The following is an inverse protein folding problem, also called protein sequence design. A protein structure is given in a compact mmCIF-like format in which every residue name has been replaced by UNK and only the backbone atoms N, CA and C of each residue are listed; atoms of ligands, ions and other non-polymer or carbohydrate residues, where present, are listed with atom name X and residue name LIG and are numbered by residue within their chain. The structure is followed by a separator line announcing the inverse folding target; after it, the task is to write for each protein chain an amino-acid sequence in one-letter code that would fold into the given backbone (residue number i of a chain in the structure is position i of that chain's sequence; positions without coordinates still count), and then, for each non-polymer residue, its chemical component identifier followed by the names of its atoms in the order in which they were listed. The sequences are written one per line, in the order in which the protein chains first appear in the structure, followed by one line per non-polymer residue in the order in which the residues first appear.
data_IF_204677494956
#
_entry.id   IF_204677494956
#
_cell.length_a   1.000
_cell.length_b   1.000
_cell.length_c   1.000
_cell.angle_alpha   90.00
_cell.angle_beta   90.00
_cell.angle_gamma   90.00
#
_symmetry.space_group_name_H-M   'P 1'
#
loop_
_entity.id
_entity.type
_entity.pdbx_description
1 polymer ?
#
# COMPACT_ATOMS: atom_id res chain seq x y z
N UNK A 1 8.19 20.95 -3.25
CA UNK A 1 8.43 21.10 -4.54
C UNK A 1 9.53 20.76 -5.19
N UNK A 2 9.95 20.24 -6.23
CA UNK A 2 11.16 20.71 -6.85
C UNK A 2 10.80 21.33 -8.40
N UNK A 3 12.17 22.27 -8.15
CA UNK A 3 12.03 22.99 -9.45
C UNK A 3 13.69 23.05 -10.15
N UNK A 4 13.93 23.50 -11.63
CA UNK A 4 15.11 23.58 -12.03
C UNK A 4 16.23 24.77 -11.39
N UNK A 5 15.13 26.04 -11.49
CA UNK A 5 15.59 27.42 -11.06
C UNK A 5 14.57 27.87 -9.99
N UNK A 6 15.25 29.12 -9.37
CA UNK A 6 14.59 29.57 -7.87
C UNK A 6 12.63 29.43 -8.43
N UNK A 7 12.73 28.91 -7.31
CA UNK A 7 10.92 28.87 -6.72
C UNK A 7 10.04 30.00 -7.19
N UNK A 8 10.45 31.13 -6.74
CA UNK A 8 9.70 32.41 -6.96
C UNK A 8 9.98 32.96 -8.38
N UNK A 9 10.52 32.08 -9.22
CA UNK A 9 10.19 32.19 -10.65
C UNK A 9 9.50 31.61 -11.56
N UNK A 10 8.76 30.68 -10.30
CA UNK A 10 7.57 30.17 -10.76
C UNK A 10 6.02 29.97 -10.64
N UNK A 11 6.26 30.36 -9.02
CA UNK A 11 4.87 30.86 -8.01
C UNK A 11 5.33 31.78 -7.16
N UNK A 12 4.66 32.63 -6.33
CA UNK A 12 4.90 33.76 -5.44
C UNK A 12 4.95 32.09 -4.13
N UNK A 13 6.16 32.78 -3.25
CA UNK A 13 6.45 31.86 -2.26
C UNK A 13 6.28 33.41 -0.82
N UNK A 14 5.85 32.42 0.12
CA UNK A 14 5.53 33.25 1.52
C UNK A 14 6.54 32.20 2.60
N UNK A 15 6.33 32.83 3.97
CA UNK A 15 7.24 32.05 4.95
C UNK A 15 6.15 32.02 6.10
N UNK A 16 5.98 30.07 6.65
CA UNK A 16 5.13 29.90 7.36
C UNK A 16 5.79 29.17 8.86
N UNK A 17 5.37 29.06 9.88
CA UNK A 17 6.56 28.41 11.09
C UNK A 17 6.69 27.42 10.94
N UNK A 18 7.15 26.44 11.44
CA UNK A 18 7.57 25.48 10.88
C UNK A 18 6.64 24.32 11.85
N UNK A 19 6.33 23.61 11.52
CA UNK A 19 5.40 22.64 12.88
C UNK A 19 6.33 21.48 13.43
N UNK A 20 7.32 20.98 12.94
CA UNK A 20 8.59 20.22 13.48
C UNK A 20 9.29 21.05 14.69
N UNK A 21 9.96 22.45 14.17
CA UNK A 21 10.41 23.00 14.78
C UNK A 21 10.51 24.66 15.22
N UNK A 22 9.63 24.79 16.31
CA UNK A 22 9.28 25.74 16.95
C UNK A 22 10.03 26.69 16.66
N UNK A 23 9.63 28.43 16.30
CA UNK A 23 10.88 29.32 15.76
C UNK A 23 11.56 29.44 14.75
N UNK A 24 11.59 28.14 13.86
CA UNK A 24 12.11 28.25 12.85
C UNK A 24 10.89 28.66 11.86
N UNK A 25 10.90 28.83 10.35
CA UNK A 25 10.48 29.59 9.89
C UNK A 25 10.89 28.72 8.30
N UNK A 26 9.59 28.02 7.62
CA UNK A 26 9.98 27.46 6.25
C UNK A 26 9.08 28.24 5.28
N UNK A 27 9.95 28.04 3.80
CA UNK A 27 9.56 28.49 2.33
C UNK A 27 8.18 27.93 1.94
N UNK A 28 7.55 28.36 2.06
CA UNK A 28 5.84 27.92 1.40
C UNK A 28 5.81 28.84 0.23
N UNK A 29 5.03 27.46 -1.08
CA UNK A 29 4.48 27.81 -2.05
C UNK A 29 2.75 28.83 -1.61
N UNK A 30 2.55 29.36 -2.52
CA UNK A 30 1.22 30.25 -2.30
C UNK A 30 0.08 29.99 -3.19
N UNK A 31 0.30 29.05 -3.74
CA UNK A 31 -0.42 28.02 -4.67
C UNK A 31 -0.72 26.47 -3.72
N UNK A 32 -2.18 26.52 -4.02
CA UNK A 32 -2.64 25.00 -3.79
C UNK A 32 -1.79 23.58 -3.80
N UNK A 33 -1.58 22.88 -3.05
CA UNK A 33 -1.03 21.58 -3.85
C UNK A 33 -1.64 20.89 -4.95
N UNK A 34 -3.07 20.63 -4.94
CA UNK A 34 -3.68 20.62 -6.11
C UNK A 34 -3.27 21.61 -7.93
N UNK A 35 -3.20 22.54 -7.70
CA UNK A 35 -3.00 23.08 -9.03
C UNK A 35 -0.98 23.49 -8.73
N UNK A 36 -0.49 23.28 -8.04
CA UNK A 36 0.81 22.96 -7.75
C UNK A 36 1.44 22.91 -9.32
N UNK A 37 1.37 21.06 -10.10
CA UNK A 37 1.61 20.69 -10.53
C UNK A 37 1.35 21.52 -11.83
N UNK A 38 0.65 22.17 -12.31
CA UNK A 38 -0.39 22.59 -13.67
C UNK A 38 0.77 23.77 -13.72
N UNK A 39 1.52 24.48 -12.81
CA UNK A 39 2.54 25.53 -12.86
C UNK A 39 3.67 24.86 -13.70
N UNK A 40 4.18 23.58 -13.50
CA UNK A 40 5.07 23.31 -14.41
C UNK A 40 6.13 22.31 -13.29
N UNK A 41 5.58 22.71 -11.81
CA UNK A 41 6.66 21.94 -10.70
C UNK A 41 6.45 20.52 -10.68
N UNK A 42 7.48 20.36 -9.98
CA UNK A 42 7.30 18.74 -9.23
C UNK A 42 6.78 19.17 -8.46
N UNK A 43 5.75 17.84 -7.49
CA UNK A 43 5.54 17.86 -6.51
C UNK A 43 5.78 16.67 -5.71
N UNK A 44 6.81 16.48 -4.80
CA UNK A 44 7.00 14.84 -4.30
C UNK A 44 6.21 14.90 -2.86
N UNK A 45 5.95 13.68 -2.19
CA UNK A 45 5.29 13.70 -0.95
C UNK A 45 6.50 12.50 -0.20
N UNK A 46 7.07 13.15 0.52
CA UNK A 46 8.34 12.45 1.14
C UNK A 46 7.08 11.89 3.04
N UNK A 47 7.17 10.70 2.90
CA UNK A 47 6.59 9.91 3.75
C UNK A 47 7.13 8.72 4.37
N UNK A 48 7.66 8.82 6.19
CA UNK A 48 8.18 8.65 6.77
C UNK A 48 7.86 7.54 7.44
N UNK A 49 8.46 6.17 7.95
CA UNK A 49 7.70 5.60 8.82
C UNK A 49 8.34 5.48 10.23
N UNK A 50 8.11 5.84 10.96
CA UNK A 50 9.07 5.94 12.50
C UNK A 50 9.21 4.33 13.18
N UNK A 51 8.62 3.55 12.88
CA UNK A 51 8.46 2.14 13.29
C UNK A 51 9.93 1.40 12.23
N UNK A 52 10.41 1.75 11.38
CA UNK A 52 11.72 1.21 10.79
C UNK A 52 12.96 2.43 11.15
N UNK A 53 12.40 3.43 11.66
CA UNK A 53 13.42 3.71 12.96
C UNK A 53 13.51 3.31 14.38
N UNK A 54 12.79 3.04 14.82
CA UNK A 54 12.74 2.36 15.87
C UNK A 54 13.04 0.94 15.78
N UNK A 55 12.87 -0.08 14.99
CA UNK A 55 13.58 -1.17 14.71
C UNK A 55 15.28 -1.12 13.96
N UNK A 56 15.56 -0.15 13.11
CA UNK A 56 16.84 -0.13 13.18
C UNK A 56 18.01 0.16 14.97
N UNK A 57 17.42 0.91 15.48
CA UNK A 57 17.45 1.43 16.91
C UNK A 57 17.84 0.66 17.90
N UNK A 58 16.29 -0.60 17.37
CA UNK A 58 16.44 -1.74 18.29
C UNK A 58 17.81 -2.49 17.84
N UNK A 59 17.98 -2.89 16.62
CA UNK A 59 19.18 -3.88 16.23
C UNK A 59 20.61 -3.28 17.00
N UNK A 60 20.85 -1.75 16.88
CA UNK A 60 21.45 -1.51 17.62
C UNK A 60 22.14 -1.28 19.11
N UNK A 61 20.72 -1.21 19.24
CA UNK A 61 20.69 -1.42 20.93
C UNK A 61 21.01 -3.09 21.35
N UNK A 62 20.30 -4.15 20.80
CA UNK A 62 20.56 -5.38 21.05
C UNK A 62 22.36 -6.00 20.48
N UNK A 63 23.00 -5.27 19.63
CA UNK A 63 24.19 -5.26 19.33
C UNK A 63 25.46 -5.06 20.07
N UNK A 64 24.88 -4.12 20.92
CA UNK A 64 25.39 -2.99 22.50
C UNK A 64 25.83 -3.80 23.53
N UNK A 65 24.25 -4.51 23.62
CA UNK A 65 23.83 -4.86 24.98
C UNK A 65 23.83 -6.89 25.01
N UNK A 66 24.40 -7.40 23.83
CA UNK A 66 23.97 -8.70 23.64
C UNK A 66 25.40 -9.28 22.79
N UNK A 67 25.79 -8.49 22.11
CA UNK A 67 26.91 -8.46 20.99
C UNK A 67 26.43 -9.37 19.80
N UNK A 68 24.86 -9.72 19.85
CA UNK A 68 24.64 -10.49 18.53
C UNK A 68 24.34 -8.85 17.67
N UNK A 69 24.50 -9.96 16.16
CA UNK A 69 24.13 -8.76 15.33
C UNK A 69 22.61 -9.90 14.79
N UNK A 70 22.11 -8.65 14.48
CA UNK A 70 20.81 -8.93 14.02
C UNK A 70 20.57 -8.53 12.44
N UNK A 71 20.48 -9.64 11.41
CA UNK A 71 20.11 -9.36 9.84
C UNK A 71 18.40 -8.87 9.52
N UNK A 72 18.09 -8.05 8.99
CA UNK A 72 16.71 -7.39 8.92
C UNK A 72 17.04 -7.93 7.24
N UNK A 73 17.60 -7.73 6.39
CA UNK A 73 17.55 -8.04 5.29
C UNK A 73 16.95 -9.68 5.05
N UNK A 74 17.47 -11.23 5.71
CA UNK A 74 17.50 -12.00 5.98
C UNK A 74 16.67 -12.82 6.74
N UNK A 75 15.70 -11.67 7.15
CA UNK A 75 14.59 -12.42 7.91
C UNK A 75 13.92 -13.97 7.22
N UNK A 76 13.91 -15.30 7.95
CA UNK A 76 12.65 -15.91 7.45
C UNK A 76 11.45 -15.47 7.61
N UNK A 77 10.43 -15.49 6.16
CA UNK A 77 9.69 -15.47 6.03
C UNK A 77 8.60 -16.93 5.88
N UNK A 78 8.77 -17.82 6.85
CA UNK A 78 8.34 -19.11 6.14
C UNK A 78 7.85 -19.50 7.85
N UNK A 79 8.64 -18.39 9.44
CA UNK A 79 8.43 -19.40 10.25
C UNK A 79 7.07 -19.45 11.41
N UNK A 80 6.64 -20.33 11.40
CA UNK A 80 5.42 -21.22 11.92
C UNK A 80 5.30 -20.80 13.37
N UNK A 81 5.91 -20.30 14.14
CA UNK A 81 5.69 -19.73 15.17
C UNK A 81 4.99 -18.16 15.19
N UNK A 82 5.86 -17.41 14.16
CA UNK A 82 5.29 -16.29 13.95
C UNK A 82 3.90 -16.63 13.32
N UNK A 83 3.70 -17.19 12.07
CA UNK A 83 2.02 -17.53 11.81
C UNK A 83 1.45 -17.79 12.74
N UNK A 84 1.68 -18.55 13.94
CA UNK A 84 1.27 -19.00 14.73
C UNK A 84 0.53 -17.92 15.76
N UNK A 85 1.33 -16.42 16.31
CA UNK A 85 1.02 -15.64 16.75
C UNK A 85 0.05 -14.91 15.95
N UNK A 86 -0.03 -14.25 14.24
CA UNK A 86 -1.02 -13.80 13.39
C UNK A 86 -2.45 -14.87 13.67
N UNK A 87 -2.55 -16.11 13.52
CA UNK A 87 -3.41 -17.14 13.47
C UNK A 87 -4.26 -16.72 14.87
N UNK A 88 -3.81 -16.20 16.29
CA UNK A 88 -4.10 -16.47 17.46
C UNK A 88 -4.84 -14.54 17.87
N UNK A 89 -4.20 -14.05 16.76
CA UNK A 89 -4.74 -12.41 16.70
C UNK A 89 -3.42 -11.84 17.98
N UNK A 90 -2.87 -12.25 18.37
CA UNK A 90 -1.21 -12.06 19.28
C UNK A 90 -1.01 -10.82 19.08
N UNK A 91 -1.27 -9.75 18.31
CA UNK A 91 -0.56 -9.02 17.40
C UNK A 91 0.11 -7.80 17.81
N UNK A 92 -0.06 -7.41 19.14
CA UNK A 92 -0.12 -6.16 19.78
C UNK A 92 1.32 -6.29 19.95
N UNK A 93 1.70 -4.96 19.85
CA UNK A 93 2.89 -4.85 19.01
C UNK A 93 3.59 -4.90 17.61
N UNK A 94 3.00 -5.17 16.39
CA UNK A 94 3.04 -5.70 15.24
C UNK A 94 2.62 -4.61 14.63
N UNK A 95 3.86 -4.30 13.49
CA UNK A 95 3.36 -2.94 13.08
C UNK A 95 2.13 -2.93 12.06
N UNK A 96 1.05 -2.55 12.45
CA UNK A 96 -0.10 -2.04 10.73
C UNK A 96 -1.22 -3.58 11.38
N UNK A 97 -0.36 -4.12 12.72
CA UNK A 97 -1.67 -5.89 12.68
C UNK A 97 -2.35 -5.53 14.19
N UNK A 98 -2.16 -4.63 15.05
CA UNK A 98 -2.92 -3.97 16.24
C UNK A 98 -4.04 -3.93 16.81
N UNK A 99 -4.80 -3.40 15.81
CA UNK A 99 -6.14 -3.00 16.12
C UNK A 99 -6.89 -4.13 16.05
N UNK A 100 -8.12 -4.29 17.05
CA UNK A 100 -9.06 -5.27 17.41
C UNK A 100 -9.53 -5.62 16.18
N UNK A 101 -9.92 -5.00 15.62
CA UNK A 101 -10.21 -5.60 13.97
C UNK A 101 -9.35 -6.17 13.25
N UNK A 102 -8.78 -6.13 12.86
CA UNK A 102 -7.54 -6.84 12.25
C UNK A 102 -7.05 -7.76 12.89
N UNK A 103 -7.01 -8.23 14.62
CA UNK A 103 -6.73 -9.08 15.02
C UNK A 103 -7.80 -9.93 14.53
N UNK A 104 -9.26 -9.74 14.82
CA UNK A 104 -10.42 -10.58 14.26
C UNK A 104 -10.34 -11.19 12.81
N UNK A 105 -10.09 -10.52 12.09
CA UNK A 105 -9.71 -10.59 10.50
C UNK A 105 -8.52 -12.04 10.74
N UNK A 106 -7.74 -11.64 11.27
CA UNK A 106 -6.58 -12.72 11.63
C UNK A 106 -6.54 -13.91 12.00
N UNK A 107 -7.67 -14.34 13.16
CA UNK A 107 -7.84 -15.66 13.38
C UNK A 107 -9.08 -15.95 12.99
N UNK A 108 -10.27 -15.46 11.61
CA UNK A 108 -10.85 -15.69 10.62
C UNK A 108 -9.86 -16.56 9.65
N UNK A 109 -8.92 -15.57 9.55
CA UNK A 109 -8.18 -15.77 8.20
C UNK A 109 -7.48 -16.83 7.77
N UNK A 110 -6.44 -17.16 9.80
CA UNK A 110 -5.57 -18.50 9.62
C UNK A 110 -4.55 -18.44 8.87
N UNK A 111 -3.72 -17.28 8.71
CA UNK A 111 -2.33 -16.74 7.35
C UNK A 111 -1.49 -17.90 7.47
N UNK A 112 -1.30 -18.61 6.31
CA UNK A 112 -0.50 -19.86 6.47
C UNK A 112 1.23 -19.48 5.30
N UNK A 113 1.09 -17.97 4.84
CA UNK A 113 1.91 -17.33 3.67
C UNK A 113 2.28 -16.33 3.64
N UNK A 114 3.31 -15.84 3.41
CA UNK A 114 3.54 -14.03 3.53
C UNK A 114 2.36 -13.16 2.77
N UNK A 115 2.00 -13.79 1.98
CA UNK A 115 0.71 -13.50 1.24
C UNK A 115 -0.58 -13.00 1.32
N UNK A 116 -0.77 -14.11 2.50
CA UNK A 116 -2.17 -13.81 3.09
C UNK A 116 -1.95 -12.25 3.89
N UNK A 117 -0.67 -12.06 4.52
CA UNK A 117 -0.75 -10.80 5.68
C UNK A 117 -0.27 -9.54 4.62
N UNK A 118 0.16 -9.88 3.21
CA UNK A 118 0.35 -8.83 2.38
C UNK A 118 -0.80 -8.16 2.11
N UNK A 119 -1.99 -9.41 1.70
CA UNK A 119 -3.41 -9.03 1.33
C UNK A 119 -4.33 -8.49 1.98
N UNK A 120 -4.22 -9.07 3.60
CA UNK A 120 -5.06 -8.37 4.59
C UNK A 120 -4.39 -6.96 4.97
N UNK A 121 -3.53 -6.88 5.03
CA UNK A 121 -2.78 -5.26 4.99
C UNK A 121 -3.36 -4.61 3.80
N UNK A 122 -3.56 -4.61 2.62
CA UNK A 122 -4.21 -4.37 1.74
C UNK A 122 -5.62 -3.91 1.62
N UNK A 123 -5.87 -5.28 2.39
CA UNK A 123 -8.00 -5.05 2.32
C UNK A 123 -8.23 -4.21 3.34
N UNK A 124 -7.20 -4.27 4.63
CA UNK A 124 -7.86 -3.56 5.96
C UNK A 124 -7.80 -2.27 6.09
N UNK A 125 -8.62 -1.85 4.95
CA UNK A 125 -8.94 -0.21 5.17
C UNK A 125 -10.23 -0.17 4.49
N UNK A 126 -10.87 1.29 4.01
CA UNK A 126 -12.66 1.61 3.89
C UNK A 126 -12.59 1.52 2.12
N UNK A 127 -13.29 0.70 1.96
CA UNK A 127 -13.92 0.21 0.85
C UNK A 127 -13.06 -1.44 0.59
N UNK A 128 -11.99 -1.49 0.42
CA UNK A 128 -11.45 -3.13 0.24
C UNK A 128 -12.17 -3.91 1.22
N UNK A 129 -12.12 -3.30 2.49
CA UNK A 129 -12.27 -4.66 3.31
C UNK A 129 -13.84 -5.42 3.32
N UNK A 130 -15.01 -4.51 2.64
CA UNK A 130 -15.66 -5.38 2.18
C UNK A 130 -15.63 -6.53 1.55
N UNK A 131 -14.56 -6.74 0.85
CA UNK A 131 -14.17 -8.10 0.35
C UNK A 131 -13.38 -9.43 1.40
N UNK A 132 -13.07 -8.59 2.59
CA UNK A 132 -12.25 -9.52 3.66
C UNK A 132 -13.33 -10.42 3.56
N UNK A 133 -14.60 -10.92 3.93
CA UNK A 133 -15.62 -11.94 4.14
C UNK A 133 -14.90 -12.89 3.13
N UNK A 134 -14.87 -12.70 1.84
CA UNK A 134 -14.51 -13.56 0.35
C UNK A 134 -13.68 -13.92 0.68
N UNK A 135 -12.27 -13.07 0.57
CA UNK A 135 -10.88 -13.82 0.56
C UNK A 135 -10.75 -14.83 1.78
N UNK A 136 -11.69 -14.33 2.76
CA UNK A 136 -11.03 -15.36 4.18
C UNK A 136 -11.75 -16.96 3.63
N UNK A 137 -12.91 -16.59 2.93
CA UNK A 137 -13.65 -17.99 2.45
C UNK A 137 -12.80 -18.64 1.15
N UNK A 138 -12.51 -17.98 0.38
CA UNK A 138 -12.19 -18.77 -0.66
C UNK A 138 -10.58 -19.09 -0.01
N UNK A 139 -10.17 -18.65 0.52
CA UNK A 139 -8.59 -19.57 1.11
C UNK A 139 -9.00 -20.83 2.00
N UNK A 140 -10.03 -20.49 2.87
CA UNK A 140 -10.71 -21.75 4.16
C UNK A 140 -10.95 -23.39 3.03
N UNK A 141 -11.58 -21.98 1.78
CA UNK A 141 -12.33 -23.30 1.20
C UNK A 141 -11.35 -23.06 -0.79
N UNK A 142 -10.49 -23.87 -1.11
CA UNK A 142 -9.83 -23.21 -2.57
C UNK A 142 -11.54 -23.76 -3.52
N UNK A 143 -11.79 -24.71 -3.15
CA UNK A 143 -13.27 -24.79 -4.31
C UNK A 143 -13.84 -23.81 -4.94
N UNK A 144 -14.20 -22.89 -3.86
CA UNK A 144 -14.75 -21.49 -3.96
C UNK A 144 -14.36 -20.51 -5.17
N UNK A 145 -12.95 -21.01 -5.13
CA UNK A 145 -12.14 -20.10 -6.27
C UNK A 145 -12.16 -20.38 -7.15
N UNK A 146 -12.77 -18.41 -8.01
CA UNK A 146 -13.57 -18.73 -8.93
C UNK A 146 -12.84 -17.76 -10.24
N UNK A 147 -12.58 -17.95 -11.38
CA UNK A 147 -12.06 -16.82 -12.64
C UNK A 147 -13.20 -16.51 -13.45
N UNK A 148 -14.08 -15.22 -13.91
CA UNK A 148 -14.69 -15.48 -14.91
C UNK A 148 -14.23 -15.28 -16.20
N UNK A 149 -12.60 -15.18 -16.16
CA UNK A 149 -12.08 -15.30 -17.47
C UNK A 149 -10.58 -16.58 -17.23
N UNK A 150 -10.13 -17.21 -17.97
CA UNK A 150 -9.51 -18.85 -17.38
C UNK A 150 -7.86 -18.25 -16.89
N UNK A 151 -7.87 -16.90 -17.76
CA UNK A 151 -6.36 -16.52 -17.75
C UNK A 151 -6.36 -15.21 -16.85
N UNK A 152 -7.38 -15.07 -16.19
CA UNK A 152 -7.21 -14.16 -14.80
C UNK A 152 -6.44 -14.84 -13.89
N UNK A 153 -6.19 -16.13 -13.60
CA UNK A 153 -5.56 -17.59 -12.53
C UNK A 153 -4.27 -17.06 -12.53
N UNK A 154 -3.09 -16.52 -13.69
CA UNK A 154 -2.27 -16.25 -13.57
C UNK A 154 -1.68 -15.23 -12.81
N UNK A 155 -3.09 -13.99 -12.72
CA UNK A 155 -2.86 -12.95 -11.51
C UNK A 155 -3.64 -12.46 -10.78
N UNK A 156 -4.36 -13.53 -9.96
CA UNK A 156 -5.07 -13.61 -9.29
C UNK A 156 -5.01 -14.75 -8.31
N UNK A 157 -4.11 -15.83 -8.31
CA UNK A 157 -4.52 -17.02 -7.75
C UNK A 157 -3.78 -16.85 -6.10
N UNK A 158 -2.72 -16.41 -6.12
CA UNK A 158 -2.40 -15.65 -4.49
C UNK A 158 -3.43 -14.77 -3.89
N UNK A 159 -4.33 -14.33 -4.92
CA UNK A 159 -5.26 -13.65 -3.90
C UNK A 159 -6.89 -14.41 -3.93
N UNK A 160 -6.81 -15.50 -3.99
CA UNK A 160 -8.10 -16.22 -4.21
C UNK A 160 -8.89 -15.22 -5.35
N UNK A 161 -8.48 -15.41 -6.50
CA UNK A 161 -9.47 -14.73 -7.74
C UNK A 161 -9.98 -13.30 -6.83
N UNK A 162 -9.46 -12.77 -6.26
CA UNK A 162 -9.76 -11.50 -5.86
C UNK A 162 -8.81 -10.45 -6.10
N UNK A 163 -9.36 -9.19 -6.84
CA UNK A 163 -8.19 -8.18 -7.13
C UNK A 163 -8.32 -7.26 -5.89
N UNK A 164 -7.41 -7.59 -5.39
CA UNK A 164 -6.41 -6.45 -4.08
C UNK A 164 -5.65 -5.88 -4.21
N UNK A 165 -4.59 -5.81 -5.42
CA UNK A 165 -3.52 -4.92 -6.01
C UNK A 165 -4.04 -4.31 -7.38
N UNK A 166 -2.99 -2.75 -6.86
CA UNK A 166 -3.08 -1.98 -7.93
C UNK A 166 -2.27 -2.60 -9.30
N UNK A 167 -1.78 -3.09 -9.31
CA UNK A 167 -1.15 -3.93 -10.33
C UNK A 167 -1.28 -5.30 -10.82
N UNK A 168 -2.27 -5.83 -10.13
CA UNK A 168 -3.45 -7.08 -10.58
C UNK A 168 -4.29 -6.49 -11.87
N UNK A 169 -4.90 -4.61 -11.16
CA UNK A 169 -5.95 -4.13 -12.09
C UNK A 169 -4.91 -3.63 -13.77
N UNK A 170 -4.24 -3.22 -13.08
CA UNK A 170 -3.06 -3.10 -14.34
C UNK A 170 -2.92 -4.03 -15.22
N UNK A 171 -2.43 -5.11 -15.20
CA UNK A 171 -2.05 -6.25 -15.63
C UNK A 171 -2.95 -6.95 -16.30
N UNK A 172 -4.67 -6.74 -15.64
CA UNK A 172 -5.55 -7.82 -16.04
C UNK A 172 -5.72 -6.63 -17.22
N UNK A 173 -6.23 -5.17 -17.09
CA UNK A 173 -6.90 -4.62 -18.28
C UNK A 173 -5.50 -4.13 -19.50
N UNK A 174 -4.26 -5.16 -19.50
CA UNK A 174 -3.23 -5.23 -20.19
C UNK A 174 -3.51 -6.03 -21.27
N UNK A 175 -3.89 -7.25 -20.55
CA UNK A 175 -4.18 -8.78 -20.76
C UNK A 175 -5.33 -9.02 -21.68
N UNK A 176 -6.68 -7.92 -21.19
CA UNK A 176 -7.74 -8.46 -21.71
C UNK A 176 -8.39 -7.80 -22.25
N UNK A 177 -7.76 -6.60 -22.50
CA UNK A 177 -8.35 -5.21 -23.06
C UNK A 177 -7.02 -4.65 -23.91
N UNK A 178 -5.88 -5.40 -23.80
CA UNK A 178 -4.76 -5.15 -24.94
C UNK A 178 -4.67 -3.47 -24.46
N UNK A 179 -4.95 -2.88 -23.31
CA UNK A 179 -4.52 -1.76 -22.73
C UNK A 179 -2.84 -1.52 -23.32
N UNK A 180 -1.99 -0.07 -23.18
CA UNK A 180 -1.07 0.20 -23.25
C UNK A 180 -0.88 0.52 -21.73
N UNK A 181 0.71 0.70 -21.37
CA UNK A 181 1.11 0.71 -20.11
C UNK A 181 0.68 2.17 -19.45
N UNK A 182 0.82 3.46 -20.11
CA UNK A 182 -0.43 4.52 -20.14
C UNK A 182 -1.62 4.44 -19.76
N UNK A 183 -2.21 3.50 -20.90
CA UNK A 183 -3.49 3.53 -20.63
C UNK A 183 -3.94 2.74 -19.36
N UNK A 184 -3.59 1.77 -19.11
CA UNK A 184 -3.88 1.12 -17.71
C UNK A 184 -3.02 1.97 -16.11
N UNK A 185 -2.26 2.56 -16.21
CA UNK A 185 -1.96 3.71 -15.21
C UNK A 185 -3.16 4.65 -15.02
N UNK A 186 -3.70 5.11 -16.43
CA UNK A 186 -4.43 6.09 -15.87
C UNK A 186 -5.95 5.27 -15.96
N UNK A 187 -5.75 3.76 -15.71
CA UNK A 187 -7.46 3.32 -15.58
C UNK A 187 -7.35 2.73 -13.99
N UNK A 188 -5.85 2.47 -13.27
CA UNK A 188 -5.88 2.71 -12.13
C UNK A 188 -5.65 4.05 -11.27
N UNK A 189 -5.42 5.04 -12.10
CA UNK A 189 -5.51 6.47 -11.67
C UNK A 189 -6.80 6.84 -11.29
N UNK A 190 -7.63 6.23 -12.72
CA UNK A 190 -9.34 7.49 -12.22
C UNK A 190 -9.89 6.03 -11.20
N UNK A 191 -9.66 4.74 -11.19
CA UNK A 191 -10.20 3.95 -10.18
C UNK A 191 -9.94 4.53 -8.63
N UNK A 192 -8.50 4.73 -8.04
CA UNK A 192 -7.56 5.20 -7.03
C UNK A 192 -8.88 6.43 -6.52
N UNK A 193 -8.98 7.69 -7.28
CA UNK A 193 -9.35 8.63 -7.31
C UNK A 193 -11.06 8.98 -7.41
N UNK A 194 -11.63 7.73 -7.69
CA UNK A 194 -13.13 7.36 -7.69
C UNK A 194 -13.70 7.91 -9.09
N UNK A 195 -12.92 8.21 -9.75
CA UNK A 195 -13.91 9.37 -10.93
C UNK A 195 -14.19 8.63 -12.38
N UNK A 196 -15.31 8.24 -11.23
CA UNK A 196 -16.24 7.38 -12.87
C UNK A 196 -16.60 7.98 -14.38
N UNK A 197 -16.16 8.80 -14.61
CA UNK A 197 -16.43 9.77 -15.81
C UNK A 197 -15.31 8.82 -17.07
N UNK A 198 -13.93 9.13 -16.14
CA UNK A 198 -13.03 8.54 -16.58
C UNK A 198 -12.99 6.86 -17.14
N UNK A 199 -13.35 6.69 -16.09
CA UNK A 199 -13.58 5.23 -16.04
C UNK A 199 -14.90 4.29 -17.36
N UNK A 200 -15.74 5.18 -17.27
CA UNK A 200 -16.91 4.48 -18.02
C UNK A 200 -16.56 5.23 -19.71
N UNK A 201 -15.84 6.39 -19.91
CA UNK A 201 -14.99 6.57 -21.32
C UNK A 201 -14.48 5.17 -21.92
N UNK A 202 -13.31 4.69 -20.62
CA UNK A 202 -12.51 3.59 -20.82
C UNK A 202 -13.47 2.25 -21.23
N UNK A 203 -14.49 2.16 -21.11
CA UNK A 203 -15.30 0.98 -21.43
C UNK A 203 -15.09 0.00 -22.55
N UNK A 204 -16.05 1.37 -23.73
CA UNK A 204 -15.38 0.83 -24.76
C UNK A 204 -14.67 0.08 -25.79
N UNK A 205 -13.82 0.41 -24.99
CA UNK A 205 -12.05 -0.01 -25.50
C UNK A 205 -11.51 -1.59 -24.79
N UNK A 206 -12.35 -1.42 -23.34
CA UNK A 206 -12.64 -2.66 -23.00
C UNK A 206 -13.09 -3.42 -23.31
#
# INVERSE_FOLDING_TARGET
IICRDPISNWVPVSTADDPDFPGLKTAVTQYDGHVIESTGLIKMDFLGLKTLSELKEAVKVVKQTTGREVDLDNIPIDDELTYQLYQEGRTIGTFQFESAGMQKYLRELHPTVFEDLIAMNALYRPGPMDYIPDFIKRKNDPSLVTYDIPCMEKYLKDTYGITVYQEQVMLLSRQLASFTRGESDALRKAMGKKKKAIVDAMKPKF
#
